data_IF_314258496682
#
_entry.id   IF_314258496682
#
_cell.length_a   1.000
_cell.length_b   1.000
_cell.length_c   1.000
_cell.angle_alpha   90.00
_cell.angle_beta   90.00
_cell.angle_gamma   90.00
#
_symmetry.space_group_name_H-M   'P 1'
#
loop_
_entity.id
_entity.type
_entity.pdbx_description
1 polymer ?
#
# COMPACT_ATOMS: atom_id res chain seq x y z
N UNK A 1 3.50 -17.26 3.41
CA UNK A 1 2.21 -16.21 3.02
C UNK A 1 2.59 -15.45 3.21
N UNK A 2 3.41 -14.46 4.71
CA UNK A 2 3.64 -13.41 4.75
C UNK A 2 5.01 -12.82 4.47
N UNK A 3 6.04 -13.50 4.31
CA UNK A 3 7.12 -13.43 3.52
C UNK A 3 6.95 -13.01 2.02
N UNK A 4 6.15 -13.95 1.21
CA UNK A 4 5.89 -13.36 -0.21
C UNK A 4 5.36 -11.72 -0.55
N UNK A 5 4.26 -11.91 0.12
CA UNK A 5 3.81 -10.45 0.30
C UNK A 5 4.33 -9.57 0.98
N UNK A 6 5.30 -9.54 2.13
CA UNK A 6 6.88 -8.72 1.88
C UNK A 6 7.60 -8.28 1.05
N UNK A 7 8.42 -10.03 0.76
CA UNK A 7 9.33 -9.47 -0.97
C UNK A 7 8.41 -9.28 -1.99
N UNK A 8 6.79 -9.59 -2.54
CA UNK A 8 6.36 -9.00 -3.47
C UNK A 8 6.30 -7.22 -3.29
N UNK A 9 5.80 -6.26 -1.89
CA UNK A 9 5.83 -5.12 -1.88
C UNK A 9 7.36 -4.60 -1.80
N UNK A 10 8.17 -4.95 -1.44
CA UNK A 10 10.09 -4.77 -1.44
C UNK A 10 10.02 -4.15 -3.26
N UNK A 11 9.65 -5.62 -3.90
CA UNK A 11 10.23 -5.41 -5.35
C UNK A 11 9.56 -4.35 -6.18
N UNK A 12 8.61 -3.88 -5.24
CA UNK A 12 7.81 -2.63 -5.82
C UNK A 12 8.04 -1.69 -5.01
N UNK A 13 9.33 -1.49 -4.41
CA UNK A 13 10.14 -0.06 -3.21
C UNK A 13 9.28 0.11 -2.17
N UNK A 14 8.29 -0.66 -1.47
CA UNK A 14 8.02 -0.11 -0.43
C UNK A 14 8.66 -1.41 0.46
N UNK A 15 9.14 0.00 1.99
CA UNK A 15 10.32 -0.82 2.63
C UNK A 15 9.50 -1.26 3.98
N UNK A 16 9.89 -2.35 4.56
CA UNK A 16 8.75 -2.84 5.90
C UNK A 16 9.82 -1.96 7.00
N UNK A 17 8.63 -1.75 7.94
CA UNK A 17 9.41 -1.89 9.07
C UNK A 17 9.99 -2.52 9.90
N UNK A 18 10.90 -2.15 10.92
CA UNK A 18 12.26 -2.98 11.37
C UNK A 18 11.20 -3.64 12.55
N UNK A 19 10.17 -3.36 13.34
CA UNK A 19 9.45 -3.46 14.56
C UNK A 19 7.78 -4.09 14.42
N UNK A 20 7.12 -3.06 13.25
CA UNK A 20 5.85 -3.62 13.03
C UNK A 20 5.71 -4.08 11.78
N UNK A 21 4.09 -4.57 11.13
CA UNK A 21 3.85 -5.10 10.23
C UNK A 21 3.58 -3.78 9.18
N UNK A 22 4.13 -2.52 9.24
CA UNK A 22 3.84 -1.94 8.61
C UNK A 22 4.71 -1.83 7.45
N UNK A 23 4.45 -1.05 6.24
CA UNK A 23 4.95 -1.05 4.95
C UNK A 23 5.24 0.59 4.43
N UNK A 24 6.34 0.95 4.22
CA UNK A 24 6.94 3.14 3.73
C UNK A 24 6.90 2.74 2.63
N UNK A 25 6.87 4.01 1.60
CA UNK A 25 7.72 4.46 0.53
C UNK A 25 6.88 5.90 0.64
N UNK A 26 8.49 6.30 0.04
CA UNK A 26 8.24 7.95 -0.44
C UNK A 26 8.26 8.70 -2.24
N UNK A 27 7.21 9.02 -2.16
CA UNK A 27 6.92 9.48 -3.09
C UNK A 27 7.07 11.25 -3.64
N UNK A 28 8.03 11.67 -4.38
CA UNK A 28 8.71 13.02 -5.05
C UNK A 28 7.21 13.61 -4.94
N UNK A 29 7.14 14.56 -4.77
CA UNK A 29 5.92 15.48 -4.71
C UNK A 29 6.47 17.14 -5.08
N UNK A 30 5.90 17.74 -5.97
CA UNK A 30 6.45 19.13 -6.08
C UNK A 30 6.47 20.33 -5.11
N UNK A 31 6.18 19.59 -4.15
CA UNK A 31 6.35 20.76 -2.67
C UNK A 31 7.68 20.56 -1.94
N UNK A 32 7.59 18.90 -1.51
CA UNK A 32 8.39 18.24 -0.52
C UNK A 32 7.73 16.55 -1.06
N UNK A 33 8.85 15.44 -0.85
CA UNK A 33 8.79 14.27 -0.65
C UNK A 33 7.91 13.99 0.40
N UNK A 34 6.79 12.98 0.19
CA UNK A 34 6.06 12.79 0.87
C UNK A 34 5.87 11.29 0.90
N UNK A 35 6.04 10.71 2.52
CA UNK A 35 5.61 9.41 2.76
C UNK A 35 4.11 9.06 2.93
N UNK A 36 3.85 7.88 2.39
CA UNK A 36 2.94 6.76 1.97
C UNK A 36 3.25 5.47 2.97
N UNK A 37 2.08 5.23 3.68
CA UNK A 37 2.77 3.74 4.43
C UNK A 37 1.35 3.15 4.25
N UNK A 38 1.11 1.55 4.86
CA UNK A 38 0.16 0.66 4.52
C UNK A 38 0.53 -0.62 5.37
N UNK A 39 -0.36 -1.02 6.33
CA UNK A 39 -0.21 -1.52 7.43
C UNK A 39 -0.59 -3.13 7.06
N UNK A 40 -0.01 -4.20 7.57
CA UNK A 40 -0.17 -5.86 7.01
C UNK A 40 -1.03 -6.50 8.43
N UNK A 41 -1.79 -6.99 8.03
CA UNK A 41 -2.20 -7.89 9.74
C UNK A 41 -3.41 -8.77 9.42
N UNK A 42 -2.84 -9.60 10.14
CA UNK A 42 -3.40 -11.18 10.44
C UNK A 42 -4.90 -11.37 10.80
N UNK A 43 -6.02 -11.63 10.30
CA UNK A 43 -7.23 -11.51 10.59
C UNK A 43 -7.25 -13.56 10.82
N UNK A 44 -7.37 -14.24 12.29
CA UNK A 44 -7.54 -14.85 12.46
C UNK A 44 -8.75 -15.58 12.29
N UNK A 45 -9.73 -15.23 12.60
CA UNK A 45 -11.11 -15.32 12.13
C UNK A 45 -11.44 -16.15 10.73
N UNK A 46 -11.07 -14.56 10.13
CA UNK A 46 -11.61 -15.60 8.98
C UNK A 46 -9.79 -16.11 7.94
N UNK A 47 -9.14 -16.52 8.34
CA UNK A 47 -7.68 -16.99 8.40
C UNK A 47 -6.70 -16.58 6.72
N UNK A 48 -6.81 -15.15 6.93
CA UNK A 48 -6.40 -14.40 5.66
C UNK A 48 -5.72 -13.23 6.27
N UNK A 49 -4.58 -12.51 5.25
CA UNK A 49 -4.11 -11.44 5.70
C UNK A 49 -4.86 -10.32 4.84
N UNK A 50 -4.31 -9.16 5.41
CA UNK A 50 -4.96 -7.61 5.00
C UNK A 50 -4.07 -6.45 4.94
N UNK A 51 -3.64 -6.31 4.05
CA UNK A 51 -2.99 -4.53 3.17
C UNK A 51 -4.05 -3.97 3.47
N UNK A 52 -4.28 -2.69 4.20
CA UNK A 52 -5.20 -2.31 5.05
C UNK A 52 -4.17 -0.70 5.45
N UNK A 53 -5.42 0.05 5.67
CA UNK A 53 -5.21 1.83 6.95
C UNK A 53 -4.02 2.00 5.79
N UNK A 54 -4.18 2.77 4.51
CA UNK A 54 -3.08 3.41 3.69
C UNK A 54 -3.38 4.63 4.53
N UNK A 55 -1.86 5.37 4.18
CA UNK A 55 -1.88 6.61 4.80
C UNK A 55 -1.12 7.18 3.90
N UNK A 56 -1.65 8.24 3.15
CA UNK A 56 -1.11 9.49 2.40
C UNK A 56 -1.74 10.88 2.79
N UNK A 57 -1.51 11.71 3.28
CA UNK A 57 -2.36 13.15 3.64
C UNK A 57 -1.96 13.97 2.28
N UNK A 58 -2.72 14.63 1.70
CA UNK A 58 -3.10 15.52 1.10
C UNK A 58 -3.88 16.46 0.96
N UNK A 59 -3.90 17.90 1.27
CA UNK A 59 -4.64 18.83 1.71
C UNK A 59 -5.61 18.14 2.69
N UNK A 60 -5.10 17.80 3.68
CA UNK A 60 -6.39 17.30 4.66
C UNK A 60 -7.27 16.23 4.38
N UNK A 61 -6.84 15.66 3.16
CA UNK A 61 -7.47 14.17 3.12
C UNK A 61 -6.48 13.01 2.75
N UNK A 62 -6.95 11.82 3.44
CA UNK A 62 -5.87 10.90 3.56
C UNK A 62 -6.43 9.71 2.16
N UNK A 63 -5.76 9.67 1.17
CA UNK A 63 -6.30 9.58 -0.18
C UNK A 63 -6.25 8.18 -0.68
N UNK A 64 -5.28 7.60 0.35
CA UNK A 64 -5.22 5.87 0.66
C UNK A 64 -6.27 5.08 1.68
N UNK A 65 -6.78 5.93 2.25
CA UNK A 65 -8.18 5.20 3.33
C UNK A 65 -8.40 3.96 2.95
N UNK A 66 -8.91 3.96 1.84
CA UNK A 66 -9.83 3.40 1.24
C UNK A 66 -9.74 1.76 0.56
N UNK A 67 -7.87 2.19 0.38
CA UNK A 67 -7.01 1.23 -0.49
C UNK A 67 -7.26 0.35 0.60
N UNK A 68 -6.81 -1.13 -0.05
CA UNK A 68 -6.90 -2.46 0.99
C UNK A 68 -6.64 -3.45 -0.25
N UNK A 69 -6.13 -4.82 0.19
CA UNK A 69 -6.13 -6.12 -0.45
C UNK A 69 -6.30 -7.20 0.56
N UNK A 70 -7.21 -8.38 0.38
CA UNK A 70 -7.24 -9.51 1.14
C UNK A 70 -6.43 -10.20 0.43
N UNK A 71 -5.95 -11.37 1.04
CA UNK A 71 -5.23 -12.67 0.63
C UNK A 71 -5.55 -13.78 1.68
N UNK A 72 -6.34 -14.68 1.38
CA UNK A 72 -7.13 -15.71 1.90
C UNK A 72 -5.66 -16.64 2.20
N UNK A 73 -5.10 -17.81 3.43
CA UNK A 73 -3.89 -18.43 2.99
C UNK A 73 -4.08 -19.35 1.76
N UNK A 74 -4.82 -20.08 1.55
CA UNK A 74 -5.02 -20.35 0.65
C UNK A 74 -4.58 -20.27 -1.05
N UNK A 75 -4.62 -18.54 -1.46
CA UNK A 75 -3.79 -17.74 -2.51
C UNK A 75 -2.39 -18.30 -2.49
N UNK A 76 -2.40 -18.55 -3.99
CA UNK A 76 -1.11 -19.10 -4.67
C UNK A 76 -0.27 -18.29 -4.92
N UNK A 77 0.82 -18.12 -4.93
CA UNK A 77 1.88 -17.26 -4.60
C UNK A 77 1.86 -16.08 -6.10
N UNK A 78 1.57 -16.46 -7.38
CA UNK A 78 1.67 -15.45 -8.55
C UNK A 78 0.59 -14.80 -8.15
N UNK A 79 -0.86 -15.09 -7.14
CA UNK A 79 -1.97 -14.76 -7.12
C UNK A 79 -1.66 -13.39 -5.94
N UNK A 80 -0.83 -13.84 -4.80
CA UNK A 80 -0.46 -12.56 -3.78
C UNK A 80 0.46 -11.59 -4.92
N UNK A 81 1.15 -12.24 -5.58
CA UNK A 81 2.34 -11.21 -6.52
C UNK A 81 1.42 -10.53 -7.71
N UNK A 82 0.40 -10.52 -7.98
CA UNK A 82 -0.35 -9.99 -9.22
C UNK A 82 -1.53 -8.94 -8.03
N UNK A 83 -1.77 -9.11 -6.97
CA UNK A 83 -2.39 -8.65 -5.99
C UNK A 83 -2.56 -7.74 -5.28
N UNK A 84 -0.75 -7.64 -5.06
CA UNK A 84 -0.13 -6.75 -4.41
C UNK A 84 -0.08 -5.30 -5.24
N UNK A 85 0.65 -6.37 -6.88
CA UNK A 85 0.99 -5.31 -7.81
C UNK A 85 0.05 -4.50 -8.43
N UNK A 86 -1.38 -4.88 -8.52
CA UNK A 86 -3.06 -4.01 -8.37
C UNK A 86 -2.84 -2.97 -7.73
N UNK A 87 -2.58 -3.50 -6.17
CA UNK A 87 -2.78 -2.75 -4.78
C UNK A 87 -1.95 -1.55 -5.04
N UNK A 88 -0.49 -1.72 -5.59
CA UNK A 88 0.43 -0.75 -5.50
C UNK A 88 -0.02 0.59 -6.64
N UNK A 89 -0.25 -0.31 -7.90
CA UNK A 89 -0.63 0.52 -8.90
C UNK A 89 -1.62 1.56 -8.54
N UNK A 90 -2.73 0.70 -8.02
CA UNK A 90 -4.31 1.93 -7.41
C UNK A 90 -3.38 3.11 -6.56
N UNK A 91 -2.73 2.88 -4.83
CA UNK A 91 -2.11 3.67 -4.40
C UNK A 91 -1.31 4.73 -4.87
N UNK A 92 -0.88 3.96 -6.32
CA UNK A 92 0.54 5.39 -7.19
C UNK A 92 -1.19 5.74 -8.41
N UNK A 93 -1.96 5.07 -8.72
CA UNK A 93 -3.33 5.98 -9.28
C UNK A 93 -3.55 7.36 -8.32
N UNK A 94 -3.91 6.79 -6.84
CA UNK A 94 -4.66 7.49 -6.22
C UNK A 94 -3.90 9.03 -6.01
N UNK A 95 -2.71 8.89 -5.66
CA UNK A 95 -1.73 9.66 -5.20
C UNK A 95 -1.22 10.62 -6.38
N UNK A 96 -1.09 10.20 -7.80
CA UNK A 96 -1.21 11.12 -8.79
C UNK A 96 -2.51 11.42 -8.71
N UNK A 97 -3.21 11.42 -8.97
CA UNK A 97 -4.93 12.03 -9.42
C UNK A 97 -4.99 13.12 -8.06
N UNK A 98 -4.75 13.20 -6.61
CA UNK A 98 -5.14 13.49 -6.06
C UNK A 98 -4.05 15.62 -5.88
N UNK A 99 -3.31 14.57 -6.49
CA UNK A 99 -1.86 15.83 -6.92
C UNK A 99 -1.89 16.17 -8.38
N UNK A 100 -2.72 16.03 -9.39
CA UNK A 100 -2.83 16.53 -10.61
C UNK A 100 -3.97 17.03 -10.86
N UNK A 101 -5.35 16.86 -9.97
CA UNK A 101 -5.91 18.49 -9.72
C UNK A 101 -5.87 19.52 -8.91
N UNK A 102 -4.54 19.48 -8.46
CA UNK A 102 -4.20 20.75 -7.54
C UNK A 102 -2.77 21.38 -8.37
N UNK A 103 -2.41 20.61 -9.80
CA UNK A 103 -1.63 21.91 -10.61
C UNK A 103 -1.95 22.21 -11.75
N UNK A 104 -3.20 22.66 -11.99
CA UNK A 104 -4.55 22.51 -12.71
C UNK A 104 -5.64 24.01 -11.91
N UNK A 105 -5.09 24.17 -10.75
CA UNK A 105 -5.91 24.93 -10.09
C UNK A 105 -5.11 26.08 -9.59
#
# INVERSE_FOLDING_TARGET
MKELIIEALAQLGWRKDKIVDAFSKTFETAVVPKRASIWLHFDAECNRWWLRHGDFTSAGENVLATTHAIFPVSMSPDAIEKTVAALVAEMGRNISRAWSVRLLG
#
